data_IF_319988852712
#
_entry.id   IF_319988852712
#
_cell.length_a   1.000
_cell.length_b   1.000
_cell.length_c   1.000
_cell.angle_alpha   90.00
_cell.angle_beta   90.00
_cell.angle_gamma   90.00
#
_symmetry.space_group_name_H-M   'P 1'
#
loop_
_entity.id
_entity.type
_entity.pdbx_description
1 polymer ?
#
# COMPACT_ATOMS: atom_id res chain seq x y z
N UNK A 1 -3.13 6.80 -15.09
CA UNK A 1 -2.49 6.91 -14.01
C UNK A 1 -2.53 6.26 -13.30
N UNK A 2 -2.06 4.94 -13.62
CA UNK A 2 -1.95 3.82 -12.41
C UNK A 2 -1.81 4.44 -10.88
N UNK A 3 -3.08 4.30 -9.97
CA UNK A 3 -2.31 4.99 -8.41
C UNK A 3 -1.94 2.99 -8.52
N UNK A 4 -0.50 2.39 -8.06
CA UNK A 4 -0.03 1.41 -7.43
C UNK A 4 -0.48 1.12 -5.84
N UNK A 5 -0.52 -0.09 -5.42
CA UNK A 5 -0.97 -0.31 -4.43
C UNK A 5 0.05 -0.96 -3.63
N UNK A 6 0.74 -0.77 -2.47
CA UNK A 6 1.57 -1.76 -1.89
C UNK A 6 0.77 -2.63 -0.93
N UNK A 7 1.09 -4.17 -0.98
CA UNK A 7 0.44 -4.91 0.50
C UNK A 7 1.74 -5.16 1.32
N UNK A 8 1.17 -4.96 2.24
CA UNK A 8 2.23 -5.14 3.45
C UNK A 8 2.20 -6.61 4.36
N UNK A 9 2.76 -7.99 4.48
CA UNK A 9 2.13 -8.45 5.40
C UNK A 9 2.33 -8.60 6.72
N UNK A 10 2.13 -8.70 7.54
CA UNK A 10 2.46 -8.16 8.64
C UNK A 10 1.46 -9.28 9.66
N UNK A 11 2.23 -10.19 10.21
CA UNK A 11 1.40 -11.39 11.29
C UNK A 11 0.32 -12.19 10.41
N UNK A 12 -1.12 -12.17 11.06
CA UNK A 12 -1.92 -12.82 10.71
C UNK A 12 -2.94 -12.23 9.79
N UNK A 13 -2.54 -10.57 9.54
CA UNK A 13 -3.49 -9.83 8.72
C UNK A 13 -2.49 -8.79 7.46
N UNK A 14 -3.08 -8.25 6.63
CA UNK A 14 -2.80 -7.41 5.42
C UNK A 14 -3.02 -6.52 5.71
N UNK A 15 -2.06 -5.03 5.64
CA UNK A 15 -2.04 -4.08 5.61
C UNK A 15 -1.79 -3.76 4.39
N UNK A 16 -2.57 -1.93 3.95
CA UNK A 16 -2.44 -1.36 2.47
C UNK A 16 -2.06 -0.36 2.91
N UNK A 17 -1.12 0.00 1.97
CA UNK A 17 0.02 1.08 1.84
C UNK A 17 -0.47 2.20 0.57
N UNK A 18 -0.85 3.06 0.44
CA UNK A 18 -0.92 4.36 -0.39
C UNK A 18 0.65 5.03 -0.65
N UNK A 19 1.31 4.87 -1.36
CA UNK A 19 2.51 5.26 -1.90
C UNK A 19 2.75 6.48 -3.09
N UNK A 20 3.88 6.69 -3.03
CA UNK A 20 3.97 7.87 -3.91
C UNK A 20 5.26 7.18 -4.34
N UNK A 21 5.29 6.70 -5.91
CA UNK A 21 6.97 6.55 -6.17
C UNK A 21 7.68 7.84 -6.73
N UNK A 22 8.44 7.56 -6.47
CA UNK A 22 9.83 8.89 -6.68
C UNK A 22 11.03 8.73 -7.38
N UNK A 23 10.63 8.41 -8.80
CA UNK A 23 11.38 7.87 -10.17
C UNK A 23 13.09 8.24 -9.92
N UNK A 24 13.31 9.48 -9.57
CA UNK A 24 14.14 9.80 -9.43
C UNK A 24 15.47 9.48 -8.78
N UNK A 25 14.96 9.15 -7.77
CA UNK A 25 15.78 8.15 -6.41
C UNK A 25 15.41 6.79 -5.99
N UNK A 26 14.71 6.33 -7.02
CA UNK A 26 14.01 4.71 -7.37
C UNK A 26 13.63 4.18 -5.87
N UNK A 27 12.69 5.38 -4.98
CA UNK A 27 12.26 4.89 -3.96
C UNK A 27 10.33 5.43 -3.67
N UNK A 28 10.35 4.08 -3.09
CA UNK A 28 8.78 4.48 -2.80
C UNK A 28 8.34 5.36 -1.32
N UNK A 29 7.61 6.12 -1.41
CA UNK A 29 7.32 7.05 -0.28
C UNK A 29 6.10 6.20 0.43
N UNK A 30 5.58 6.16 1.00
CA UNK A 30 4.61 5.95 1.99
C UNK A 30 3.99 6.64 3.13
N UNK A 31 2.28 6.91 2.37
CA UNK A 31 1.93 8.33 2.88
C UNK A 31 1.13 8.25 3.90
N UNK A 32 0.10 6.97 4.02
CA UNK A 32 -0.61 6.18 4.67
C UNK A 32 -0.54 4.61 5.22
N UNK A 33 -0.83 3.98 6.20
CA UNK A 33 -0.75 2.30 6.22
C UNK A 33 -2.17 2.17 6.99
N UNK A 34 -3.02 1.42 6.15
CA UNK A 34 -4.09 1.13 6.64
C UNK A 34 -4.52 -0.76 6.47
N UNK A 35 -5.13 -0.88 7.80
CA UNK A 35 -5.81 -2.36 7.68
C UNK A 35 -6.49 -3.09 6.54
N UNK A 36 -6.41 -4.07 6.34
CA UNK A 36 -7.32 -4.07 5.04
C UNK A 36 -8.59 -4.40 4.92
N UNK A 37 -8.92 -4.60 6.78
CA UNK A 37 -10.13 -4.97 7.00
C UNK A 37 -11.19 -3.61 7.19
N UNK A 38 -9.86 -2.96 7.67
CA UNK A 38 -10.89 -1.49 7.62
C UNK A 38 -10.92 -0.41 6.14
N UNK A 39 -10.05 -1.09 5.20
CA UNK A 39 -10.04 -0.35 3.63
C UNK A 39 -11.04 -1.30 2.95
N UNK A 40 -11.89 -2.47 3.50
CA UNK A 40 -12.90 -2.63 2.99
C UNK A 40 -11.90 -3.72 1.57
N UNK A 41 -10.86 -3.96 1.61
CA UNK A 41 -9.96 -4.09 0.13
C UNK A 41 -11.12 -5.95 0.12
N UNK A 42 -11.49 -6.05 -1.00
CA UNK A 42 -12.00 -7.20 -1.37
C UNK A 42 -10.50 -7.32 -2.44
N UNK A 43 -9.52 -8.15 -2.46
CA UNK A 43 -8.59 -8.68 -3.89
C UNK A 43 -9.40 -8.92 -4.83
N UNK A 44 -8.92 -8.06 -5.69
CA UNK A 44 -9.52 -8.63 -7.11
C UNK A 44 -8.10 -9.56 -7.33
#
# INVERSE_FOLDING_TARGET
KGRRELILSRGRYGYIAKYRWLPAEDIGLILAVRHQLEAGYAGE
#
